data_IF_642021118924
#
_entry.id   IF_642021118924
#
_cell.length_a   1.000
_cell.length_b   1.000
_cell.length_c   1.000
_cell.angle_alpha   90.00
_cell.angle_beta   90.00
_cell.angle_gamma   90.00
#
_symmetry.space_group_name_H-M   'P 1'
#
loop_
_entity.id
_entity.type
_entity.pdbx_description
1 polymer ?
#
# COMPACT_ATOMS: atom_id res chain seq x y z
N UNK A 1 25.81 -15.06 3.84
CA UNK A 1 24.31 -13.76 3.44
C UNK A 1 24.55 -13.96 1.88
N UNK A 2 23.26 -14.48 1.10
CA UNK A 2 23.43 -14.15 -0.24
C UNK A 2 23.28 -12.87 -1.13
N UNK A 3 24.48 -12.90 -1.33
CA UNK A 3 24.26 -11.83 -2.40
C UNK A 3 23.59 -11.94 -3.34
N UNK A 4 22.47 -10.90 -3.37
CA UNK A 4 21.65 -10.68 -4.16
C UNK A 4 21.92 -9.61 -4.89
N UNK A 5 22.36 -10.43 -6.27
CA UNK A 5 22.26 -9.52 -7.12
C UNK A 5 21.45 -8.07 -7.83
N UNK A 6 21.89 -7.00 -8.39
CA UNK A 6 21.06 -6.01 -8.84
C UNK A 6 19.57 -6.85 -8.83
N UNK A 7 18.58 -6.45 -8.71
CA UNK A 7 17.33 -6.67 -8.89
C UNK A 7 16.88 -6.62 -10.42
N UNK A 8 16.47 -7.57 -10.74
CA UNK A 8 15.35 -7.53 -12.04
C UNK A 8 14.58 -6.60 -12.04
N UNK A 9 14.69 -6.05 -13.38
CA UNK A 9 13.14 -5.15 -13.69
C UNK A 9 11.76 -5.81 -13.39
N UNK A 10 11.56 -6.97 -13.42
CA UNK A 10 10.62 -7.96 -13.80
C UNK A 10 10.17 -7.87 -12.19
N UNK A 11 11.24 -7.91 -11.30
CA UNK A 11 11.14 -8.40 -9.89
C UNK A 11 10.93 -7.11 -9.27
N UNK A 12 11.11 -5.97 -10.00
CA UNK A 12 10.64 -4.80 -8.77
C UNK A 12 9.49 -4.65 -9.38
N UNK A 13 8.82 -4.78 -10.78
CA UNK A 13 7.43 -4.75 -11.38
C UNK A 13 6.63 -5.56 -10.36
N UNK A 14 6.89 -6.90 -10.10
CA UNK A 14 5.98 -8.10 -9.30
C UNK A 14 5.99 -7.29 -8.12
N UNK A 15 7.26 -6.76 -7.16
CA UNK A 15 6.93 -6.07 -6.38
C UNK A 15 6.00 -4.89 -5.89
N UNK A 16 6.39 -3.81 -7.06
CA UNK A 16 5.20 -2.50 -6.94
C UNK A 16 3.82 -3.53 -7.14
N UNK A 17 3.09 -4.21 -8.19
CA UNK A 17 1.95 -4.63 -8.44
C UNK A 17 1.60 -5.34 -7.29
N UNK A 18 2.02 -5.84 -6.23
CA UNK A 18 2.02 -6.70 -5.44
C UNK A 18 1.42 -5.98 -3.81
N UNK A 19 2.62 -5.04 -3.80
CA UNK A 19 2.15 -3.90 -3.06
C UNK A 19 1.21 -2.84 -3.07
N UNK A 20 0.85 -2.18 -4.31
CA UNK A 20 -0.57 -1.44 -4.59
C UNK A 20 -1.54 -2.11 -4.72
N UNK A 21 -1.49 -3.70 -5.02
CA UNK A 21 -3.02 -4.82 -4.69
C UNK A 21 -2.85 -4.94 -3.29
N UNK A 22 -1.90 -4.53 -2.24
CA UNK A 22 -2.44 -4.80 -0.78
C UNK A 22 -2.70 -3.09 -0.45
N UNK A 23 -1.97 -2.34 -0.49
CA UNK A 23 -2.34 -0.64 -0.44
C UNK A 23 -4.00 -0.39 -1.10
N UNK A 24 -4.35 -1.07 -2.09
CA UNK A 24 -6.03 -1.11 -1.97
C UNK A 24 -6.60 -1.84 -1.42
N UNK A 25 -6.59 -3.06 -0.42
CA UNK A 25 -6.98 -3.57 0.05
C UNK A 25 -7.04 -3.59 1.38
N UNK A 26 -6.86 -1.68 2.03
CA UNK A 26 -7.48 -1.58 3.04
C UNK A 26 -8.72 -0.72 3.35
N UNK A 27 -9.54 -1.13 4.16
CA UNK A 27 -10.71 -0.98 4.19
C UNK A 27 -11.06 0.53 4.60
N UNK A 28 -10.05 1.43 5.39
CA UNK A 28 -10.03 2.71 5.61
C UNK A 28 -9.45 3.65 4.55
N UNK A 29 -10.33 4.62 3.95
CA UNK A 29 -9.61 5.84 3.00
C UNK A 29 -8.41 6.56 3.19
N UNK A 30 -8.19 6.95 4.14
CA UNK A 30 -6.92 7.40 4.69
C UNK A 30 -5.95 6.89 4.69
N UNK A 31 -5.87 5.08 5.19
CA UNK A 31 -4.64 4.40 4.68
C UNK A 31 -4.35 3.45 3.41
N UNK A 32 -5.88 3.25 2.94
CA UNK A 32 -5.72 3.16 1.40
C UNK A 32 -5.10 4.18 0.67
N UNK A 33 -5.35 5.38 0.40
CA UNK A 33 -4.99 6.41 -0.34
C UNK A 33 -3.40 6.98 -0.18
N UNK A 34 -2.71 6.67 1.15
CA UNK A 34 -1.65 6.97 2.23
C UNK A 34 -0.69 6.26 1.16
N UNK A 35 -0.69 5.13 1.65
CA UNK A 35 -0.07 3.44 1.19
C UNK A 35 -0.11 3.33 -0.48
N UNK A 36 -1.03 3.69 -0.77
CA UNK A 36 -1.19 3.92 -2.80
C UNK A 36 0.01 4.76 -3.22
N UNK A 37 -0.08 5.90 -2.46
CA UNK A 37 0.82 7.45 -3.08
C UNK A 37 2.22 7.10 -2.46
N UNK A 38 2.21 6.07 -1.17
CA UNK A 38 3.89 6.25 -0.92
C UNK A 38 4.21 4.87 -1.75
N UNK A 39 3.11 4.14 -2.04
CA UNK A 39 3.97 2.83 -2.73
C UNK A 39 4.52 3.46 -4.46
N UNK A 40 3.56 4.73 -5.31
CA UNK A 40 3.97 4.95 -5.93
C UNK A 40 5.50 6.03 -6.09
N UNK A 41 5.39 6.54 -4.82
CA UNK A 41 6.65 7.53 -4.68
C UNK A 41 7.71 6.35 -4.48
N UNK A 42 7.85 5.12 -4.16
CA UNK A 42 8.69 4.82 -3.48
C UNK A 42 9.02 3.78 -4.80
N UNK A 43 8.42 3.29 -5.52
CA UNK A 43 8.96 2.68 -7.15
C UNK A 43 9.50 3.92 -7.62
N UNK A 44 8.86 4.92 -7.98
CA UNK A 44 9.31 6.57 -8.57
C UNK A 44 10.91 6.32 -8.43
N UNK A 45 11.16 6.36 -7.03
CA UNK A 45 12.61 6.37 -6.19
C UNK A 45 13.38 5.55 -7.10
N UNK A 46 13.25 4.12 -6.81
CA UNK A 46 13.76 3.07 -7.26
C UNK A 46 13.97 3.19 -8.56
N UNK A 47 12.84 3.88 -9.91
CA UNK A 47 13.14 4.04 -10.99
C UNK A 47 14.03 5.06 -11.44
N UNK A 48 13.92 6.15 -10.75
CA UNK A 48 15.02 7.17 -10.64
C UNK A 48 16.99 6.79 -10.16
N UNK A 49 16.81 5.68 -9.38
CA UNK A 49 18.08 5.75 -9.11
C UNK A 49 18.88 4.99 -10.12
N UNK A 50 19.71 5.34 -10.50
CA UNK A 50 21.54 5.00 -11.37
C UNK A 50 22.19 3.62 -10.67
N UNK A 51 22.08 4.38 -9.67
CA UNK A 51 23.16 3.20 -8.91
C UNK A 51 23.13 2.08 -8.15
N UNK A 52 23.61 0.79 -8.89
CA UNK A 52 22.84 -0.27 -8.17
C UNK A 52 22.84 -0.97 -6.81
N UNK A 53 23.94 -0.53 -6.36
CA UNK A 53 23.92 -0.18 -4.30
C UNK A 53 22.80 0.04 -4.24
N UNK A 54 22.25 1.30 -4.51
CA UNK A 54 21.57 2.05 -4.02
C UNK A 54 20.03 1.39 -4.27
N UNK A 55 19.85 0.98 -5.95
CA UNK A 55 18.55 0.03 -6.26
C UNK A 55 18.37 -1.26 -5.42
N UNK A 56 19.55 -2.03 -5.15
CA UNK A 56 19.57 -3.08 -4.11
C UNK A 56 19.26 -2.91 -2.89
N UNK A 57 19.67 -1.54 -2.19
CA UNK A 57 19.17 -1.25 -0.99
C UNK A 57 17.59 -1.29 -0.85
N UNK A 58 17.29 0.12 -1.44
CA UNK A 58 15.80 0.08 -1.73
C UNK A 58 14.71 -0.80 -2.03
N UNK A 59 15.56 -1.71 -3.23
CA UNK A 59 14.41 -3.03 -2.92
C UNK A 59 14.15 -3.96 -2.21
N UNK A 60 15.35 -3.81 -1.11
CA UNK A 60 16.04 -4.81 0.17
C UNK A 60 14.41 -4.21 1.03
N UNK A 61 14.31 -2.80 1.30
CA UNK A 61 13.78 -2.13 2.03
C UNK A 61 12.65 -2.27 1.80
N UNK A 62 12.14 -2.25 0.92
CA UNK A 62 10.55 -2.58 0.19
C UNK A 62 9.66 -3.64 0.31
N UNK A 63 11.07 -4.37 0.03
CA UNK A 63 10.45 -6.22 0.39
C UNK A 63 10.00 -6.24 1.66
N UNK A 64 11.17 -5.78 3.26
CA UNK A 64 10.59 -5.49 4.07
C UNK A 64 9.45 -5.06 4.58
N UNK A 65 8.82 -3.70 4.30
CA UNK A 65 7.96 -2.74 4.19
C UNK A 65 6.73 -3.48 3.20
N UNK A 66 6.96 -4.46 2.32
CA UNK A 66 5.34 -5.34 1.94
C UNK A 66 4.67 -6.54 2.80
N UNK A 67 5.66 -6.65 3.61
CA UNK A 67 5.75 -7.49 4.67
C UNK A 67 5.10 -6.99 6.00
N UNK A 68 5.34 -5.71 6.23
CA UNK A 68 3.98 -4.69 7.13
C UNK A 68 3.24 -4.38 6.38
N UNK A 69 3.30 -4.14 5.26
CA UNK A 69 2.06 -3.57 4.47
C UNK A 69 1.33 -4.72 4.47
N UNK A 70 1.42 -5.70 4.17
CA UNK A 70 0.18 -7.19 4.29
C UNK A 70 -0.25 -7.32 5.90
N UNK A 71 0.77 -7.01 6.77
CA UNK A 71 0.04 -6.93 7.85
C UNK A 71 -0.54 -6.03 8.86
N UNK A 72 -0.55 -5.07 8.44
CA UNK A 72 -1.08 -3.50 8.39
C UNK A 72 -2.89 -3.57 7.53
N UNK A 73 -2.75 -4.02 6.60
CA UNK A 73 -4.02 -4.23 5.65
C UNK A 73 -4.54 -5.12 6.44
N UNK A 74 -4.57 -6.46 6.38
CA UNK A 74 -5.14 -7.48 7.41
C UNK A 74 -5.63 -7.01 9.00
N UNK A 75 -4.87 -6.00 9.66
CA UNK A 75 -5.60 -5.53 10.79
C UNK A 75 -6.46 -4.61 10.70
N UNK A 76 -6.09 -3.56 9.76
CA UNK A 76 -7.20 -2.70 9.15
C UNK A 76 -8.55 -3.38 8.53
N UNK A 77 -8.61 -4.50 8.30
CA UNK A 77 -9.99 -5.65 7.26
C UNK A 77 -10.31 -5.70 9.04
N UNK A 78 -9.93 -6.61 9.99
CA UNK A 78 -10.58 -6.85 11.22
C UNK A 78 -10.96 -5.26 12.25
N UNK A 79 -10.62 -4.84 12.19
CA UNK A 79 -10.68 -3.76 12.97
C UNK A 79 -11.02 -2.41 12.15
N UNK A 80 -11.87 -2.30 11.24
CA UNK A 80 -12.51 -1.05 10.11
C UNK A 80 -13.30 -0.35 11.25
N UNK A 81 -12.93 1.05 11.11
CA UNK A 81 -13.40 1.53 12.15
C UNK A 81 -14.80 2.29 11.02
N UNK A 82 -15.28 3.37 11.39
CA UNK A 82 -16.74 3.75 10.79
C UNK A 82 -16.49 4.48 9.31
N UNK A 83 -17.07 4.70 8.25
CA UNK A 83 -16.71 5.12 7.22
C UNK A 83 -16.61 7.07 7.09
N UNK A 84 -15.69 7.13 6.45
CA UNK A 84 -15.51 8.31 6.76
C UNK A 84 -16.95 9.65 5.77
N UNK A 85 -16.91 10.75 5.90
CA UNK A 85 -18.26 11.58 5.75
C UNK A 85 -17.60 11.42 4.04
N UNK A 86 -16.51 11.39 3.46
CA UNK A 86 -15.95 11.80 2.26
C UNK A 86 -16.60 10.80 1.53
N UNK A 87 -16.03 9.41 2.29
CA UNK A 87 -16.42 8.16 1.46
C UNK A 87 -18.16 8.32 0.97
N UNK A 88 -18.99 8.47 2.01
CA UNK A 88 -20.36 8.33 1.37
C UNK A 88 -21.25 9.19 0.54
N UNK A 89 -21.17 8.64 -0.61
CA UNK A 89 -21.53 9.64 -1.97
C UNK A 89 -23.04 10.39 -1.84
N UNK A 90 -23.97 9.39 -0.86
CA UNK A 90 -25.40 10.11 -0.37
C UNK A 90 -25.61 9.99 1.07
N UNK A 91 -24.55 10.78 1.97
CA UNK A 91 -24.69 10.76 3.13
C UNK A 91 -26.30 11.60 3.71
N UNK A 92 -26.63 12.75 2.59
CA UNK A 92 -27.85 13.69 2.59
C UNK A 92 -28.63 12.62 2.74
N UNK A 93 -28.71 11.66 1.48
CA UNK A 93 -30.17 10.47 1.65
C UNK A 93 -30.10 9.63 2.56
N UNK A 94 -29.00 8.68 3.19
CA UNK A 94 -29.14 8.43 4.49
C UNK A 94 -27.98 8.51 5.26
N UNK A 95 -28.41 9.29 6.07
CA UNK A 95 -27.58 9.65 7.52
C UNK A 95 -27.08 8.20 8.25
N UNK A 96 -27.39 7.14 8.04
CA UNK A 96 -27.32 5.55 8.86
C UNK A 96 -26.11 5.26 7.67
N UNK A 97 -26.19 5.08 6.31
CA UNK A 97 -24.86 4.99 5.69
C UNK A 97 -23.52 5.41 6.06
N UNK A 98 -23.21 6.49 6.78
CA UNK A 98 -22.50 7.37 7.92
C UNK A 98 -21.60 5.55 9.30
N UNK A 99 -22.74 4.76 9.43
CA UNK A 99 -22.62 4.16 10.63
C UNK A 99 -22.37 2.66 10.10
N UNK A 100 -22.03 2.42 8.83
CA UNK A 100 -21.52 1.54 7.99
C UNK A 100 -19.93 1.76 8.51
N UNK A 101 -19.83 0.64 8.89
CA UNK A 101 -17.94 -0.18 9.36
C UNK A 101 -17.15 -0.19 7.71
N UNK A 102 -16.28 0.13 8.00
CA UNK A 102 -14.85 0.59 6.46
C UNK A 102 -14.60 -0.65 5.94
N UNK A 103 -15.28 -1.86 6.94
CA UNK A 103 -14.88 -3.63 6.65
C UNK A 103 -15.86 -4.51 6.61
N UNK A 104 -17.23 -3.63 6.76
CA UNK A 104 -18.22 -4.31 6.27
C UNK A 104 -18.42 -4.87 4.65
#
# INVERSE_FOLDING_TARGET
>A
MAAMGTPSRQAILILYHNMLRTSHSFSSYNFREYFVQRTKDTFRKIQNESDPEKVRSLYSEAVRDSTVLRRSALVNQLYGGWKLAVEVKDAEKDPNAIKERSDS
#
